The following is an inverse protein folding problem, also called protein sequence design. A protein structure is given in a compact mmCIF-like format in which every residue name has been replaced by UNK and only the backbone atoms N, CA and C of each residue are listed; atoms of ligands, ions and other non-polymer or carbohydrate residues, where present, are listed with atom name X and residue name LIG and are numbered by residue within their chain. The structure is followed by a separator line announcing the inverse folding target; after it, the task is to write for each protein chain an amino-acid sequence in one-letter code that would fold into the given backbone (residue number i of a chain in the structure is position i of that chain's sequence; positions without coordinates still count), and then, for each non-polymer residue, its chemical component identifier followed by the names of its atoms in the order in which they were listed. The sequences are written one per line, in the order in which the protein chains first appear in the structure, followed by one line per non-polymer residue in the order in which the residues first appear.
data_IF_295833040817
#
_entry.id   IF_295833040817
#
_cell.length_a   1.000
_cell.length_b   1.000
_cell.length_c   1.000
_cell.angle_alpha   90.00
_cell.angle_beta   90.00
_cell.angle_gamma   90.00
#
_symmetry.space_group_name_H-M   'P 1'
#
loop_
_entity.id
_entity.type
_entity.pdbx_description
1 polymer ?
#
# COMPACT_ATOMS: atom_id res chain seq x y z
N UNK A 1 11.41 -4.41 17.10
CA UNK A 1 11.79 -4.43 15.20
C UNK A 1 10.13 -4.86 15.05
N UNK A 2 9.07 -4.43 14.42
CA UNK A 2 8.26 -5.35 13.95
C UNK A 2 8.18 -5.78 12.08
N UNK A 3 7.59 -6.69 12.17
CA UNK A 3 8.45 -7.62 10.99
C UNK A 3 7.10 -8.24 10.04
N UNK A 4 6.70 -7.80 8.75
CA UNK A 4 5.72 -8.63 7.97
C UNK A 4 6.24 -9.51 7.10
N UNK A 5 5.91 -10.66 7.31
CA UNK A 5 6.48 -11.97 6.48
C UNK A 5 6.19 -11.75 4.97
N UNK A 6 6.71 -12.22 4.23
CA UNK A 6 6.70 -11.90 2.73
C UNK A 6 4.94 -12.54 1.98
N UNK A 7 4.74 -13.82 2.62
CA UNK A 7 3.65 -14.67 2.75
C UNK A 7 2.23 -13.77 3.01
N UNK A 8 2.30 -12.97 4.22
CA UNK A 8 1.36 -12.15 4.34
C UNK A 8 1.32 -11.02 3.86
N UNK A 9 2.40 -10.30 3.43
CA UNK A 9 2.17 -9.27 2.37
C UNK A 9 2.10 -9.75 0.48
N UNK A 10 2.17 -10.95 0.50
CA UNK A 10 1.61 -11.53 -0.69
C UNK A 10 0.13 -11.39 -0.61
N UNK A 11 -0.67 -12.57 0.53
CA UNK A 11 -1.96 -11.99 0.78
C UNK A 11 -2.49 -10.77 0.87
N UNK A 12 -1.77 -9.55 1.92
CA UNK A 12 -2.43 -8.67 1.48
C UNK A 12 -2.87 -7.80 0.36
N UNK A 13 -1.52 -8.23 -0.60
CA UNK A 13 -1.34 -6.82 -2.25
C UNK A 13 -2.14 -7.93 -2.79
N UNK A 14 -2.56 -9.20 -2.79
CA UNK A 14 -3.02 -9.95 -3.79
C UNK A 14 -5.26 -9.32 -3.91
N UNK A 15 -5.42 -9.24 -1.92
CA UNK A 15 -6.28 -8.85 -1.93
C UNK A 15 -6.59 -7.79 -2.38
N UNK A 16 -6.15 -6.19 -1.63
CA UNK A 16 -5.95 -5.08 -1.80
C UNK A 16 -5.91 -5.28 -3.70
N UNK A 17 -5.69 -5.96 -4.77
CA UNK A 17 -5.40 -5.40 -6.02
C UNK A 17 -6.71 -6.35 -6.43
N UNK A 18 -7.45 -6.85 -5.68
CA UNK A 18 -8.40 -8.02 -6.25
C UNK A 18 -9.90 -6.99 -5.95
N UNK A 19 -9.94 -6.58 -4.87
CA UNK A 19 -10.81 -5.94 -3.89
C UNK A 19 -11.07 -4.93 -3.60
N UNK A 20 -9.61 -3.72 -3.82
CA UNK A 20 -9.38 -2.88 -2.99
C UNK A 20 -8.66 -2.16 -4.28
N UNK A 21 -8.92 -1.97 -5.24
CA UNK A 21 -7.71 -1.78 -6.17
C UNK A 21 -7.99 -0.10 -6.66
N UNK A 22 -8.94 0.71 -6.31
CA UNK A 22 -9.26 1.94 -6.42
C UNK A 22 -8.49 2.95 -5.10
N UNK A 23 -8.53 1.10 -4.20
CA UNK A 23 -8.01 2.19 -2.37
C UNK A 23 -6.13 2.39 -2.71
N UNK A 24 -5.49 1.48 -3.50
CA UNK A 24 -3.96 1.43 -4.01
C UNK A 24 -4.42 2.52 -4.98
N UNK A 25 -5.09 2.79 -5.90
CA UNK A 25 -4.90 4.35 -6.52
C UNK A 25 -4.98 5.62 -5.84
N UNK A 26 -5.96 5.43 -5.28
CA UNK A 26 -5.48 6.77 -3.88
C UNK A 26 -4.59 6.76 -3.38
N UNK A 27 -4.34 5.80 -2.49
CA UNK A 27 -2.93 5.86 -1.88
C UNK A 27 -1.75 6.44 -3.20
N UNK A 28 -1.71 6.23 -4.44
CA UNK A 28 -0.47 6.39 -5.11
C UNK A 28 -0.10 7.68 -5.77
N UNK A 29 -2.29 8.50 -5.71
CA UNK A 29 -2.11 9.72 -6.08
C UNK A 29 -2.24 10.82 -4.91
N UNK A 30 -2.40 10.19 -3.52
CA UNK A 30 -2.42 11.05 -2.79
C UNK A 30 -1.20 11.18 -1.59
N UNK A 31 -0.69 10.36 -1.54
CA UNK A 31 0.93 9.37 -1.00
C UNK A 31 1.89 9.69 -1.86
N UNK A 32 1.61 9.25 -2.63
CA UNK A 32 3.05 8.89 -3.97
C UNK A 32 2.97 10.42 -4.61
N UNK A 33 2.00 11.37 -4.93
CA UNK A 33 2.41 12.31 -5.39
C UNK A 33 2.18 11.72 -7.21
N UNK A 34 1.18 10.33 -7.91
CA UNK A 34 1.26 10.20 -8.62
C UNK A 34 -0.20 11.18 -9.25
N UNK A 35 0.12 12.11 -10.43
CA UNK A 35 -1.23 11.53 -10.65
C UNK A 35 -1.57 11.21 -11.80
N UNK A 36 -0.87 10.62 -13.06
CA UNK A 36 -1.31 9.89 -14.23
C UNK A 36 -0.30 8.70 -14.06
N UNK A 37 -1.47 7.72 -14.39
CA UNK A 37 -0.80 6.27 -14.63
C UNK A 37 -2.06 5.28 -15.68
N UNK A 38 -1.29 4.81 -16.43
CA UNK A 38 -2.25 3.83 -16.95
C UNK A 38 -2.68 2.38 -15.97
N UNK A 39 -1.43 1.79 -15.44
CA UNK A 39 -2.08 0.36 -14.29
C UNK A 39 -1.35 0.67 -13.34
N UNK A 40 -1.82 0.31 -11.87
CA UNK A 40 -1.09 0.58 -10.83
C UNK A 40 -1.60 -0.63 -9.73
N UNK A 41 -0.96 -1.19 -8.90
CA UNK A 41 -0.95 -2.20 -8.01
C UNK A 41 -0.22 -2.27 -7.10
N UNK A 42 -0.61 -2.81 -5.92
CA UNK A 42 -0.14 -2.63 -4.53
C UNK A 42 1.19 -4.01 -4.57
N UNK A 43 2.40 -3.99 -4.43
CA UNK A 43 3.22 -4.64 -5.20
C UNK A 43 3.84 -5.17 -3.91
N UNK A 44 3.67 -4.69 -2.44
CA UNK A 44 4.81 -5.09 -1.32
C UNK A 44 4.01 -4.07 -0.23
N UNK A 45 3.94 -4.78 0.72
CA UNK A 45 3.53 -3.92 2.03
C UNK A 45 4.63 -4.46 2.92
N UNK A 46 5.60 -3.76 3.65
CA UNK A 46 6.62 -3.69 5.14
C UNK A 46 5.93 -3.70 6.55
N UNK A 47 6.86 -3.45 7.06
CA UNK A 47 6.69 -2.81 8.31
C UNK A 47 6.56 -1.22 8.62
N UNK A 48 7.73 -0.98 7.48
CA UNK A 48 7.52 0.53 6.94
C UNK A 48 7.12 1.24 6.15
N UNK A 49 6.91 0.61 4.74
CA UNK A 49 6.18 0.89 3.67
C UNK A 49 6.01 0.16 3.18
N UNK A 50 4.83 1.06 1.93
CA UNK A 50 3.97 0.12 0.95
C UNK A 50 4.75 0.64 -0.18
N UNK A 51 4.86 -0.50 -1.45
CA UNK A 51 5.33 -0.02 -2.31
C UNK A 51 4.40 -0.67 -3.76
N UNK A 52 4.23 0.25 -4.37
CA UNK A 52 3.09 0.07 -5.50
C UNK A 52 4.07 0.16 -6.48
N UNK A 53 3.75 -0.75 -7.73
CA UNK A 53 3.88 -0.56 -8.99
C UNK A 53 2.82 0.23 -9.97
N UNK A 54 3.33 0.90 -11.05
CA UNK A 54 2.73 1.75 -11.56
C UNK A 54 3.30 1.94 -13.16
N UNK A 55 2.60 1.18 -14.45
CA UNK A 55 3.46 1.35 -15.49
C UNK A 55 4.68 0.34 -15.45
N UNK A 56 5.78 1.18 -15.48
CA UNK A 56 7.12 0.49 -15.11
C UNK A 56 7.63 0.93 -14.13
N UNK A 57 7.42 1.48 -13.22
CA UNK A 57 7.98 2.31 -12.37
C UNK A 57 7.58 1.88 -10.95
N UNK A 58 8.00 2.10 -9.98
CA UNK A 58 7.88 1.88 -8.50
C UNK A 58 7.71 2.92 -7.77
N UNK A 59 6.65 3.28 -6.63
CA UNK A 59 6.39 4.02 -5.94
C UNK A 59 6.51 3.19 -3.96
N UNK A 60 7.26 4.39 -3.88
CA UNK A 60 7.75 4.00 -1.92
C UNK A 60 7.01 5.01 -1.11
N UNK A 61 5.86 4.78 -0.70
CA UNK A 61 5.15 5.05 0.17
C UNK A 61 5.26 4.71 1.86
N UNK A 62 6.03 5.26 2.48
CA UNK A 62 6.75 5.41 3.87
C UNK A 62 5.57 5.24 5.03
N UNK A 63 4.95 4.52 5.81
CA UNK A 63 4.25 4.92 7.14
C UNK A 63 5.10 5.48 7.92
N UNK A 64 4.00 6.42 8.73
CA UNK A 64 4.56 7.59 9.73
C UNK A 64 5.22 6.36 10.79
N UNK A 65 4.99 5.23 11.15
CA UNK A 65 5.50 4.66 12.01
C UNK A 65 5.33 3.50 11.80
N UNK A 66 6.61 2.42 12.39
CA UNK A 66 6.29 0.99 11.74
C UNK A 66 5.54 0.00 12.44
N UNK A 67 5.05 -0.36 11.30
CA UNK A 67 3.61 -1.70 12.10
C UNK A 67 3.56 -2.67 11.86
N UNK A 68 2.88 -3.74 12.65
CA UNK A 68 2.94 -4.87 12.68
C UNK A 68 1.88 -5.94 11.76
N UNK A 69 1.93 -7.00 11.60
CA UNK A 69 1.14 -7.89 10.83
C UNK A 69 -0.26 -7.16 11.58
N UNK A 70 -0.72 -7.14 12.49
CA UNK A 70 -2.10 -7.19 13.24
C UNK A 70 -2.55 -5.73 13.12
N UNK A 71 -1.73 -4.69 12.34
CA UNK A 71 -2.07 -3.29 12.66
C UNK A 71 -2.20 -2.87 10.97
N UNK A 72 -1.65 -4.24 10.12
CA UNK A 72 -1.57 -3.37 8.38
C UNK A 72 -3.48 -3.09 8.11
N UNK A 73 -4.62 -3.86 8.61
CA UNK A 73 -5.75 -3.41 8.44
C UNK A 73 -6.19 -1.98 8.45
N UNK A 74 -6.13 -1.98 9.77
CA UNK A 74 -5.87 -0.57 10.28
C UNK A 74 -5.14 0.69 9.83
N UNK A 75 -3.98 0.47 9.76
CA UNK A 75 -2.98 1.54 8.71
C UNK A 75 -4.04 1.74 7.56
N UNK A 76 -4.22 0.58 6.89
CA UNK A 76 -4.71 0.84 5.67
C UNK A 76 -5.93 2.15 5.42
N UNK A 77 -6.95 1.18 6.71
CA UNK A 77 -8.49 1.98 6.48
C UNK A 77 -7.66 3.22 7.08
N UNK A 78 -7.11 3.87 7.99
CA UNK A 78 -6.88 4.59 8.69
C UNK A 78 -6.01 5.98 7.20
N UNK A 79 -5.22 5.66 6.61
CA UNK A 79 -4.82 6.01 4.95
C UNK A 79 -6.11 6.53 4.27
N UNK A 80 -6.73 5.81 4.26
CA UNK A 80 -8.31 5.84 3.10
C UNK A 80 -8.98 7.25 3.91
N UNK A 81 -9.19 7.36 5.16
CA UNK A 81 -10.07 7.97 5.98
C UNK A 81 -9.61 9.60 5.39
N UNK A 82 -7.75 9.62 5.88
CA UNK A 82 -6.96 10.23 5.84
C UNK A 82 -7.54 11.58 4.01
N UNK A 83 -7.24 10.95 3.18
CA UNK A 83 -7.69 11.06 2.21
C UNK A 83 -8.90 11.48 1.84
N UNK A 84 -10.01 10.79 2.36
CA UNK A 84 -11.27 11.18 1.93
C UNK A 84 -11.83 12.68 3.34
#
# INVERSE_FOLDING_TARGET
MKIISSKTSQRVCKHMNKDHIVSVHKYLKYYGKISEFKEAYLEEISSQFMKIKYDDKFAIINFKNEISEDEIHGTLVSMIKEID
#
